data_IF_946919211012
#
_entry.id   IF_946919211012
#
_cell.length_a   1.000
_cell.length_b   1.000
_cell.length_c   1.000
_cell.angle_alpha   90.00
_cell.angle_beta   90.00
_cell.angle_gamma   90.00
#
_symmetry.space_group_name_H-M   'P 1'
#
loop_
_entity.id
_entity.type
_entity.pdbx_description
1 polymer ?
#
# COMPACT_ATOMS: atom_id res chain seq x y z
N UNK A 1 5.22 -57.79 -35.41
CA UNK A 1 3.93 -57.76 -35.67
C UNK A 1 2.64 -56.95 -34.64
N UNK A 2 2.23 -56.41 -34.57
CA UNK A 2 1.50 -55.35 -35.14
C UNK A 2 1.64 -53.50 -34.73
N UNK A 3 1.69 -53.24 -35.41
CA UNK A 3 2.31 -51.76 -35.15
C UNK A 3 0.99 -50.72 -36.41
N UNK A 4 0.30 -49.15 -35.81
CA UNK A 4 0.33 -48.55 -36.60
C UNK A 4 -1.84 -48.89 -36.98
N UNK A 5 -2.47 -48.77 -35.57
CA UNK A 5 -3.90 -47.84 -35.94
C UNK A 5 -4.65 -47.58 -34.36
N UNK A 6 -4.57 -46.17 -33.83
CA UNK A 6 -5.15 -45.17 -34.99
C UNK A 6 -4.61 -43.99 -34.45
N UNK A 7 -3.19 -43.08 -35.10
CA UNK A 7 -2.73 -41.45 -34.56
C UNK A 7 -3.82 -40.82 -35.19
N UNK A 8 -5.03 -40.32 -35.19
CA UNK A 8 -6.43 -39.23 -35.63
C UNK A 8 -6.98 -39.06 -34.95
N UNK A 9 -7.06 -39.28 -34.04
CA UNK A 9 -8.10 -38.31 -32.97
C UNK A 9 -7.91 -37.49 -32.22
N UNK A 10 -6.98 -36.40 -32.03
CA UNK A 10 -6.50 -35.30 -31.76
C UNK A 10 -5.80 -34.01 -32.47
N UNK A 11 -6.58 -34.05 -34.00
CA UNK A 11 -6.22 -32.97 -34.58
C UNK A 11 -7.38 -32.14 -35.18
N UNK A 12 -8.42 -31.78 -34.58
CA UNK A 12 -9.37 -30.95 -34.82
C UNK A 12 -10.62 -30.37 -33.93
N UNK A 13 -9.78 -29.23 -33.21
CA UNK A 13 -10.19 -28.22 -32.78
C UNK A 13 -9.12 -27.20 -32.55
N UNK A 14 -8.60 -27.27 -33.24
CA UNK A 14 -7.71 -25.84 -33.79
C UNK A 14 -7.91 -25.15 -34.96
N UNK A 15 -8.68 -23.63 -35.25
CA UNK A 15 -9.30 -22.63 -36.27
C UNK A 15 -10.68 -22.70 -35.73
N UNK A 16 -11.11 -22.36 -34.82
CA UNK A 16 -12.33 -21.50 -34.75
C UNK A 16 -12.91 -20.55 -33.83
N UNK A 17 -11.62 -19.22 -33.35
CA UNK A 17 -11.91 -18.14 -32.71
C UNK A 17 -11.15 -16.92 -33.52
N UNK A 18 -11.19 -16.66 -34.70
CA UNK A 18 -10.98 -15.35 -35.11
C UNK A 18 -12.62 -15.02 -36.16
N UNK A 19 -13.45 -14.61 -35.42
CA UNK A 19 -14.16 -13.39 -35.63
C UNK A 19 -14.45 -12.42 -35.09
N UNK A 20 -13.90 -11.09 -35.73
CA UNK A 20 -13.36 -9.54 -35.58
C UNK A 20 -14.76 -9.27 -34.63
N UNK A 21 -14.97 -8.66 -33.31
CA UNK A 21 -16.11 -8.42 -32.63
C UNK A 21 -15.45 -7.49 -32.20
N UNK A 22 -15.03 -6.21 -33.09
CA UNK A 22 -14.79 -4.85 -32.33
C UNK A 22 -16.16 -4.40 -31.73
N UNK A 23 -15.70 -4.60 -30.24
CA UNK A 23 -16.96 -3.76 -29.63
C UNK A 23 -15.47 -3.12 -28.42
N UNK A 24 -15.46 -2.04 -28.95
CA UNK A 24 -14.88 -1.00 -27.86
C UNK A 24 -15.58 -1.49 -26.50
N UNK A 25 -14.62 -2.01 -25.67
CA UNK A 25 -14.87 -1.75 -23.87
C UNK A 25 -14.67 -0.23 -23.71
N UNK A 26 -15.54 0.28 -23.96
CA UNK A 26 -15.77 1.57 -22.89
C UNK A 26 -15.47 1.40 -22.09
N UNK A 27 -14.21 1.54 -21.81
CA UNK A 27 -13.51 1.69 -20.14
C UNK A 27 -14.26 2.72 -19.58
N UNK A 28 -15.59 2.95 -19.51
CA UNK A 28 -16.08 3.32 -18.19
C UNK A 28 -15.59 3.87 -16.71
N UNK A 29 -14.36 4.46 -17.16
CA UNK A 29 -13.61 5.32 -16.38
C UNK A 29 -14.90 5.87 -16.19
N UNK A 30 -15.20 5.56 -14.54
CA UNK A 30 -16.16 6.34 -13.88
C UNK A 30 -14.67 7.24 -13.17
N UNK A 31 -14.59 8.35 -13.93
CA UNK A 31 -14.34 9.86 -13.20
C UNK A 31 -15.22 9.89 -12.45
N UNK A 32 -15.22 9.55 -11.09
CA UNK A 32 -15.85 10.15 -9.83
C UNK A 32 -16.08 11.51 -10.78
N UNK A 33 -16.79 12.16 -11.13
CA UNK A 33 -16.53 13.98 -11.48
C UNK A 33 -16.00 14.83 -10.35
N UNK A 34 -14.79 14.73 -10.27
CA UNK A 34 -14.08 16.00 -9.60
C UNK A 34 -14.38 17.20 -9.20
N UNK A 35 -15.69 17.40 -8.47
CA UNK A 35 -15.93 18.47 -8.14
C UNK A 35 -14.83 19.49 -8.50
N UNK A 36 -15.24 20.33 -9.86
CA UNK A 36 -14.21 21.65 -9.79
C UNK A 36 -13.54 22.01 -8.46
N UNK A 37 -12.42 21.89 -8.41
CA UNK A 37 -11.33 22.05 -7.43
C UNK A 37 -11.64 23.70 -7.15
N UNK A 38 -12.33 24.20 -5.94
CA UNK A 38 -12.34 25.66 -5.23
C UNK A 38 -11.13 25.85 -5.83
N UNK A 39 -11.09 27.42 -6.26
CA UNK A 39 -9.68 28.00 -6.05
C UNK A 39 -9.53 28.58 -5.01
N UNK A 40 -8.79 27.87 -3.92
CA UNK A 40 -7.83 28.36 -2.55
C UNK A 40 -7.74 29.74 -2.39
N UNK A 41 -7.40 30.62 -1.66
CA UNK A 41 -6.65 31.43 -1.62
C UNK A 41 -5.25 31.16 -1.09
N UNK A 42 -3.88 31.25 -0.93
CA UNK A 42 -3.06 31.23 -0.14
C UNK A 42 -3.19 31.11 1.24
N UNK A 43 -3.69 32.38 1.67
CA UNK A 43 -4.56 32.66 2.92
C UNK A 43 -5.49 31.46 3.60
N UNK A 44 -6.40 31.10 2.85
CA UNK A 44 -7.51 29.95 3.04
C UNK A 44 -6.58 28.33 3.26
N UNK A 45 -5.65 28.33 1.93
CA UNK A 45 -4.82 27.20 2.37
C UNK A 45 -3.64 26.49 3.73
N UNK A 46 -3.16 27.99 3.89
CA UNK A 46 -2.98 28.32 5.17
C UNK A 46 -3.46 27.76 6.35
N UNK A 47 -4.53 28.73 6.27
CA UNK A 47 -5.55 28.02 7.28
C UNK A 47 -6.38 26.43 7.37
N UNK A 48 -6.01 25.89 6.67
CA UNK A 48 -6.98 24.51 5.94
C UNK A 48 -5.73 23.72 6.30
N UNK A 49 -4.18 23.96 6.40
CA UNK A 49 -3.06 22.77 6.61
C UNK A 49 -2.98 23.48 8.30
N UNK A 50 -3.00 24.56 8.78
CA UNK A 50 -3.09 25.14 9.95
C UNK A 50 -4.19 23.86 11.20
N UNK A 51 -5.00 23.52 10.16
CA UNK A 51 -6.30 22.96 11.02
C UNK A 51 -6.24 21.37 10.67
N UNK A 52 -5.87 20.48 9.64
CA UNK A 52 -5.22 19.66 9.18
C UNK A 52 -4.09 19.15 10.30
N UNK A 53 -3.53 19.85 10.43
CA UNK A 53 -2.16 19.71 11.27
C UNK A 53 -1.88 18.41 12.15
N UNK A 54 -2.98 18.52 13.07
CA UNK A 54 -2.83 17.18 14.24
C UNK A 54 -3.16 16.39 13.94
N UNK A 55 -4.32 16.27 12.61
CA UNK A 55 -4.94 15.02 11.99
C UNK A 55 -3.38 14.28 11.12
N UNK A 56 -2.42 15.26 10.82
CA UNK A 56 -1.14 14.45 9.71
C UNK A 56 -0.09 14.32 10.88
N UNK A 57 -0.45 14.98 11.96
CA UNK A 57 0.78 14.60 12.68
C UNK A 57 0.45 13.01 13.23
N UNK A 58 -1.00 12.69 14.08
CA UNK A 58 -1.58 11.47 14.18
C UNK A 58 -1.18 10.48 13.12
N UNK A 59 -0.91 10.85 11.36
CA UNK A 59 -0.62 9.86 10.36
C UNK A 59 0.40 9.64 10.20
N UNK A 60 1.42 10.46 11.11
CA UNK A 60 2.89 10.76 10.79
C UNK A 60 3.36 9.63 11.96
N UNK A 61 2.71 9.35 12.89
CA UNK A 61 3.27 8.83 14.20
C UNK A 61 3.03 7.30 13.86
N UNK A 62 1.99 7.33 13.31
CA UNK A 62 1.05 5.95 12.46
C UNK A 62 1.94 5.48 11.74
N UNK A 63 2.57 5.81 10.71
CA UNK A 63 2.99 5.86 9.73
C UNK A 63 4.67 5.08 10.32
N UNK A 64 5.36 5.77 11.16
CA UNK A 64 6.38 5.43 12.07
C UNK A 64 5.71 4.32 12.82
N UNK A 65 5.46 4.16 13.60
CA UNK A 65 4.86 2.33 14.15
C UNK A 65 4.67 1.64 13.08
N UNK A 66 4.39 1.84 11.67
CA UNK A 66 4.20 0.80 10.57
C UNK A 66 5.65 0.36 10.04
N UNK A 67 6.85 1.79 9.96
CA UNK A 67 7.86 1.87 9.68
C UNK A 67 8.73 0.49 10.51
N UNK A 68 8.47 0.85 12.10
CA UNK A 68 9.44 -0.10 13.01
C UNK A 68 9.05 -1.52 13.45
N UNK A 69 7.58 -1.62 12.61
CA UNK A 69 6.95 -3.50 12.50
C UNK A 69 7.57 -3.92 11.73
N UNK A 70 7.65 -3.45 10.25
CA UNK A 70 8.34 -3.65 9.08
C UNK A 70 9.84 -3.99 9.69
N UNK A 71 10.66 -3.51 10.70
CA UNK A 71 11.73 -3.46 10.67
C UNK A 71 12.00 -4.74 11.41
N UNK A 72 11.09 -4.62 12.89
CA UNK A 72 10.92 -5.99 13.29
C UNK A 72 11.29 -7.03 12.60
N UNK A 73 9.93 -7.08 12.31
CA UNK A 73 9.90 -8.54 11.19
C UNK A 73 10.77 -9.08 10.45
N UNK A 74 11.43 -7.41 9.70
CA UNK A 74 12.78 -7.80 9.03
C UNK A 74 13.31 -8.28 9.77
N UNK A 75 13.82 -8.19 10.80
CA UNK A 75 15.14 -8.84 11.98
C UNK A 75 14.42 -10.28 12.47
N UNK A 76 12.84 -10.55 12.71
CA UNK A 76 12.54 -11.72 13.00
C UNK A 76 12.98 -12.70 11.56
N UNK A 77 12.66 -12.20 10.51
CA UNK A 77 12.95 -13.35 9.79
C UNK A 77 14.17 -13.63 9.31
N UNK A 78 15.14 -12.89 9.61
CA UNK A 78 16.50 -12.81 9.68
C UNK A 78 16.65 -14.16 10.66
N UNK A 79 16.34 -13.98 11.70
CA UNK A 79 16.42 -14.99 13.03
C UNK A 79 15.97 -16.40 12.81
N UNK A 80 14.59 -16.12 12.49
CA UNK A 80 13.97 -17.55 11.76
C UNK A 80 14.77 -18.19 10.92
N UNK A 81 15.28 -17.25 9.84
CA UNK A 81 15.82 -17.96 8.99
C UNK A 81 17.76 -18.47 9.40
N UNK A 82 18.35 -18.26 10.78
CA UNK A 82 19.15 -18.82 11.31
C UNK A 82 18.81 -19.74 11.76
N UNK A 83 17.75 -20.02 12.38
CA UNK A 83 17.39 -21.22 13.53
C UNK A 83 16.74 -22.12 12.37
N UNK A 84 16.37 -22.01 10.96
CA UNK A 84 15.95 -22.84 9.96
C UNK A 84 17.15 -23.69 9.70
N UNK A 85 18.34 -22.81 9.18
CA UNK A 85 19.78 -23.88 8.79
C UNK A 85 19.82 -25.15 9.31
N UNK A 86 19.81 -25.33 10.74
CA UNK A 86 19.90 -26.73 11.18
C UNK A 86 18.62 -27.38 11.04
N UNK A 87 17.52 -27.15 10.83
CA UNK A 87 16.39 -27.85 11.26
C UNK A 87 15.70 -28.79 9.90
N UNK A 88 14.81 -29.77 10.43
CA UNK A 88 14.72 -30.91 9.73
C UNK A 88 13.03 -29.90 9.14
N UNK A 89 13.13 -30.73 8.01
CA UNK A 89 11.60 -29.91 7.40
C UNK A 89 10.83 -29.59 7.73
N UNK A 90 10.17 -30.60 8.56
CA UNK A 90 9.04 -30.17 9.31
C UNK A 90 8.91 -29.07 10.49
N UNK A 91 10.69 -29.17 11.18
CA UNK A 91 11.24 -27.80 11.88
C UNK A 91 10.87 -26.56 11.22
N UNK A 92 11.15 -26.45 9.98
CA UNK A 92 11.47 -25.47 9.02
C UNK A 92 10.12 -24.48 8.61
N UNK A 93 9.37 -25.72 8.36
CA UNK A 93 7.71 -25.31 7.92
C UNK A 93 6.84 -24.79 9.24
N UNK A 94 7.31 -24.92 10.88
CA UNK A 94 6.66 -24.98 12.06
C UNK A 94 7.16 -23.30 12.43
N UNK A 95 8.60 -23.68 12.46
CA UNK A 95 8.80 -22.30 12.37
C UNK A 95 8.58 -20.97 11.67
N UNK A 96 8.30 -21.26 9.71
CA UNK A 96 8.06 -20.18 8.67
C UNK A 96 6.09 -19.97 9.49
N UNK A 97 5.84 -20.91 9.53
CA UNK A 97 4.01 -20.91 10.10
C UNK A 97 3.55 -19.92 11.25
N UNK A 98 4.69 -20.26 12.15
CA UNK A 98 4.47 -19.54 13.38
C UNK A 98 4.95 -18.22 13.73
N UNK A 99 5.92 -17.81 12.68
CA UNK A 99 6.83 -16.61 12.36
C UNK A 99 5.65 -16.32 11.74
N UNK A 100 4.77 -16.19 10.19
CA UNK A 100 3.70 -15.83 9.84
C UNK A 100 2.32 -15.44 10.64
N UNK A 101 2.29 -16.25 11.46
CA UNK A 101 1.07 -16.50 12.60
C UNK A 101 1.28 -14.80 13.11
N UNK A 102 2.74 -14.68 13.78
CA UNK A 102 2.68 -13.63 14.75
C UNK A 102 3.17 -12.07 14.40
N UNK A 103 3.54 -12.48 12.37
CA UNK A 103 3.71 -11.30 12.07
C UNK A 103 2.10 -10.92 11.56
N UNK A 104 1.33 -11.46 11.01
CA UNK A 104 -0.14 -11.32 10.57
C UNK A 104 -0.84 -10.69 12.21
N UNK A 105 -0.54 -11.13 13.08
CA UNK A 105 -1.75 -11.02 14.40
C UNK A 105 -1.11 -9.53 14.81
N UNK A 106 0.04 -9.27 14.70
CA UNK A 106 1.24 -8.32 14.93
C UNK A 106 0.59 -6.86 13.90
N UNK A 107 0.73 -7.12 12.62
CA UNK A 107 -0.27 -6.49 12.14
C UNK A 107 -1.81 -6.09 12.26
N UNK A 108 -2.26 -6.89 12.25
CA UNK A 108 -3.97 -6.84 12.64
C UNK A 108 -4.47 -6.07 13.61
N UNK A 109 -3.83 -6.20 15.14
CA UNK A 109 -3.98 -5.35 15.78
C UNK A 109 -2.58 -4.03 15.81
N UNK A 110 -2.04 -3.53 15.19
CA UNK A 110 -1.79 -2.67 14.81
C UNK A 110 -2.87 -1.38 13.82
N UNK A 111 -3.10 -2.20 12.91
CA UNK A 111 -4.77 -1.92 12.35
C UNK A 111 -5.75 -1.14 12.58
N UNK A 112 -5.98 -2.71 13.88
CA UNK A 112 -7.12 -2.08 14.57
C UNK A 112 -6.86 -0.65 15.80
N UNK A 113 -5.60 -1.15 16.17
CA UNK A 113 -5.65 0.38 17.05
C UNK A 113 -5.27 1.49 16.25
N UNK A 114 -4.76 2.32 15.11
CA UNK A 114 -4.44 2.82 14.19
C UNK A 114 -6.09 3.12 13.76
N UNK A 115 -6.91 2.41 13.63
CA UNK A 115 -8.66 2.53 12.93
C UNK A 115 -9.34 3.20 14.27
N UNK A 116 -9.39 2.66 14.94
CA UNK A 116 -9.62 3.32 17.11
C UNK A 116 -9.41 4.67 17.05
N UNK A 117 -7.98 4.69 17.04
CA UNK A 117 -7.39 6.03 17.58
C UNK A 117 -7.93 7.29 16.32
N UNK A 118 -7.94 6.80 14.93
CA UNK A 118 -8.11 7.77 13.78
C UNK A 118 -9.36 7.62 14.25
N UNK A 119 -10.61 7.20 14.52
CA UNK A 119 -11.85 7.50 14.42
C UNK A 119 -12.00 8.28 16.06
N UNK A 120 -11.74 8.09 16.93
CA UNK A 120 -12.20 8.60 18.26
C UNK A 120 -11.35 10.31 18.09
N UNK A 121 -10.01 10.38 16.90
CA UNK A 121 -9.58 11.30 16.88
C UNK A 121 -10.46 12.56 16.00
N UNK A 122 -11.09 11.93 15.21
CA UNK A 122 -11.77 12.63 14.31
C UNK A 122 -13.27 12.90 14.95
N UNK A 123 -13.88 12.36 15.75
CA UNK A 123 -15.04 12.23 16.57
C UNK A 123 -15.02 13.62 17.63
N UNK A 124 -13.63 13.77 18.11
CA UNK A 124 -12.83 15.00 19.01
C UNK A 124 -13.00 15.45 18.19
N UNK A 125 -12.30 15.99 16.90
CA UNK A 125 -12.19 16.74 15.89
C UNK A 125 -12.40 17.13 14.48
N UNK A 126 -13.50 17.36 14.65
CA UNK A 126 -14.21 16.98 12.77
C UNK A 126 -13.73 17.87 12.18
N UNK A 127 -13.43 19.19 12.78
CA UNK A 127 -12.63 20.21 11.29
C UNK A 127 -11.51 19.88 11.43
N UNK A 128 -10.40 18.93 12.19
CA UNK A 128 -9.40 18.40 11.44
C UNK A 128 -9.46 17.62 10.25
N UNK A 129 -10.95 16.38 10.33
CA UNK A 129 -10.59 15.52 8.80
C UNK A 129 -11.21 16.84 7.73
N UNK A 130 -12.17 17.43 8.38
CA UNK A 130 -12.97 18.20 7.19
C UNK A 130 -11.77 19.03 6.47
N UNK A 131 -10.95 20.09 7.02
CA UNK A 131 -9.91 20.68 6.71
C UNK A 131 -8.80 19.42 5.55
N UNK A 132 -8.24 18.52 6.48
CA UNK A 132 -7.30 17.47 5.56
C UNK A 132 -8.08 17.09 4.18
N UNK A 133 -9.25 16.92 4.58
CA UNK A 133 -10.51 16.58 3.09
C UNK A 133 -10.16 17.58 2.14
N UNK A 134 -10.42 18.37 2.53
CA UNK A 134 -10.17 19.60 1.65
C UNK A 134 -8.81 19.88 1.27
N UNK A 135 -7.96 19.85 2.04
CA UNK A 135 -6.31 19.99 1.39
C UNK A 135 -6.28 18.45 0.05
N UNK A 136 -6.96 17.52 0.40
CA UNK A 136 -6.53 16.34 -0.66
C UNK A 136 -7.70 16.46 -1.65
N UNK A 137 -8.87 17.05 -1.74
CA UNK A 137 -9.28 17.33 -2.95
C UNK A 137 -9.09 18.43 -3.36
N UNK A 138 -8.34 19.16 -2.99
CA UNK A 138 -8.10 20.78 -3.53
C UNK A 138 -6.57 20.42 -4.97
N UNK A 139 -6.39 19.14 -4.62
CA UNK A 139 -5.25 18.89 -5.51
C UNK A 139 -3.97 19.74 -4.81
N UNK A 140 -3.72 20.32 -3.68
CA UNK A 140 -2.93 21.28 -3.16
C UNK A 140 -2.18 20.37 -2.49
N UNK A 141 -1.57 20.43 -2.05
CA UNK A 141 -0.23 19.82 -1.23
C UNK A 141 -0.87 20.01 0.38
N UNK A 142 -0.45 18.54 0.55
CA UNK A 142 -1.46 18.57 2.19
C UNK A 142 0.03 18.59 3.17
N UNK A 143 1.44 19.00 2.41
CA UNK A 143 2.22 19.58 3.27
C UNK A 143 2.76 20.71 3.10
N UNK A 144 3.54 21.86 3.83
CA UNK A 144 4.14 22.78 3.58
C UNK A 144 4.90 22.64 2.54
N UNK A 145 5.54 22.73 1.42
CA UNK A 145 6.49 23.19 0.89
C UNK A 145 7.56 23.83 1.36
N UNK A 146 8.67 23.34 1.95
CA UNK A 146 9.33 24.50 2.37
C UNK A 146 9.67 23.62 4.14
N UNK A 147 8.89 22.81 4.73
CA UNK A 147 9.28 21.95 6.15
C UNK A 147 9.56 20.38 5.74
N UNK A 148 10.00 20.19 4.45
CA UNK A 148 10.58 18.99 4.08
C UNK A 148 11.89 19.24 3.29
N UNK A 149 12.70 19.27 3.55
CA UNK A 149 14.22 18.79 2.60
C UNK A 149 14.13 17.67 2.62
N UNK A 150 13.52 16.95 1.22
CA UNK A 150 14.01 15.67 1.31
C UNK A 150 15.27 15.42 1.17
N UNK A 151 15.87 14.62 1.66
CA UNK A 151 17.24 14.27 1.86
C UNK A 151 17.31 14.00 0.23
N UNK A 152 18.23 15.30 -0.19
CA UNK A 152 19.05 14.62 -1.80
C UNK A 152 19.75 13.70 -1.28
N UNK A 153 20.12 12.69 -1.73
CA UNK A 153 20.82 11.31 -1.95
C UNK A 153 21.79 12.15 -2.14
N UNK A 154 23.33 12.91 -1.84
CA UNK A 154 24.26 13.07 -2.19
C UNK A 154 25.10 12.19 -2.72
N UNK A 155 24.55 11.91 -3.79
CA UNK A 155 25.16 10.93 -4.89
C UNK A 155 26.86 11.33 -5.14
N UNK A 156 27.40 11.33 -4.69
CA UNK A 156 28.83 12.40 -4.55
C UNK A 156 29.72 11.34 -3.57
N UNK A 157 30.49 10.49 -3.88
CA UNK A 157 32.06 10.11 -3.83
C UNK A 157 32.09 9.04 -3.38
N UNK A 158 32.26 8.25 -4.38
CA UNK A 158 33.03 6.80 -4.01
C UNK A 158 34.34 6.85 -5.80
N UNK A 159 35.10 7.95 -5.57
CA UNK A 159 36.22 7.71 -6.59
C UNK A 159 36.85 8.60 -5.30
N UNK A 160 38.02 7.40 -4.91
CA UNK A 160 39.42 7.35 -4.61
C UNK A 160 39.62 6.13 -3.93
#
# INVERSE_FOLDING_TARGET
MEGIMARFMFLGSLLFFMVIGAQAKDAAQKKHPVPAARAFSPAEIKELRSAARPLLELKKRQAAAISQLMRAQAAERKQARSLATGAHHTGKEKISSDLRKRQQAAVRELRKSHKSEISSFIESNPGAEKAYKELLYSGVPVREPGLGAEPQLDKKKAEN
#
